data_IF_709658436162
#
_entry.id   IF_709658436162
#
_cell.length_a   1.000
_cell.length_b   1.000
_cell.length_c   1.000
_cell.angle_alpha   90.00
_cell.angle_beta   90.00
_cell.angle_gamma   90.00
#
_symmetry.space_group_name_H-M   'P 1'
#
loop_
_entity.id
_entity.type
_entity.pdbx_description
1 polymer ?
#
# COMPACT_ATOMS: atom_id res chain seq x y z
N UNK A 1 19.47 2.20 -0.75
CA UNK A 1 17.82 2.19 -0.19
C UNK A 1 17.40 1.16 -1.44
N UNK A 2 16.80 0.39 -0.29
CA UNK A 2 15.88 -0.23 -1.33
C UNK A 2 14.37 0.13 -1.67
N UNK A 3 14.32 -0.17 -2.85
CA UNK A 3 12.97 0.67 -3.53
C UNK A 3 12.37 -0.55 -4.12
N UNK A 4 11.13 -0.48 -4.30
CA UNK A 4 9.88 -1.90 -4.56
C UNK A 4 9.04 -1.04 -5.54
N UNK A 5 8.56 -1.46 -6.90
CA UNK A 5 7.33 -1.06 -7.14
C UNK A 5 6.38 -2.39 -7.34
N UNK A 6 5.47 -1.94 -7.31
CA UNK A 6 4.39 -2.68 -7.70
C UNK A 6 3.19 -2.01 -8.13
N UNK A 7 2.63 -2.74 -9.69
CA UNK A 7 1.84 -2.68 -10.04
C UNK A 7 0.28 -3.13 -9.75
N UNK A 8 -0.35 -2.10 -9.55
CA UNK A 8 -2.01 -2.26 -9.25
C UNK A 8 -2.57 -1.58 -10.23
N UNK A 9 -3.61 -3.06 -10.21
CA UNK A 9 -5.50 -2.35 -11.29
C UNK A 9 -6.12 -1.85 -10.18
N UNK A 10 -6.89 -0.74 -10.39
CA UNK A 10 -8.01 -0.07 -9.71
C UNK A 10 -9.18 -1.18 -10.20
N UNK A 11 -9.70 -1.48 -8.83
CA UNK A 11 -10.76 -2.28 -8.95
C UNK A 11 -12.22 -1.08 -8.98
N UNK A 12 -13.68 -2.07 -9.27
CA UNK A 12 -14.65 -1.38 -9.08
C UNK A 12 -14.74 -1.19 -7.54
N UNK A 13 -14.79 -1.82 -6.80
CA UNK A 13 -14.76 -2.01 -5.33
C UNK A 13 -13.66 -0.69 -4.58
N UNK A 14 -12.77 -0.64 -5.05
CA UNK A 14 -11.71 0.53 -4.77
C UNK A 14 -12.10 2.52 -5.07
N UNK A 15 -13.75 1.96 -5.82
CA UNK A 15 -14.09 3.12 -6.36
C UNK A 15 -15.27 3.47 -5.74
N UNK A 16 -15.65 5.16 -5.24
CA UNK A 16 -16.77 5.46 -4.88
C UNK A 16 -17.64 5.94 -6.06
N UNK A 17 -18.94 6.70 -5.77
CA UNK A 17 -20.23 7.44 -6.37
C UNK A 17 -18.87 8.51 -7.44
N UNK A 18 -18.20 9.20 -7.75
CA UNK A 18 -17.38 10.25 -8.09
C UNK A 18 -17.23 9.58 -9.04
N UNK A 19 -16.92 7.97 -9.05
CA UNK A 19 -16.30 6.70 -9.96
C UNK A 19 -14.61 7.44 -10.16
N UNK A 20 -14.27 7.56 -8.72
CA UNK A 20 -12.82 7.87 -8.81
C UNK A 20 -11.98 7.02 -7.60
N UNK A 21 -11.04 6.70 -7.27
CA UNK A 21 -11.10 5.64 -6.17
C UNK A 21 -11.23 6.46 -4.51
N UNK A 22 -11.80 5.88 -3.77
CA UNK A 22 -12.23 6.32 -2.68
C UNK A 22 -10.96 6.18 -1.73
N UNK A 23 -10.50 7.48 -1.23
CA UNK A 23 -9.06 7.77 -0.49
C UNK A 23 -8.83 6.62 0.36
N UNK A 24 -9.30 6.67 0.98
CA UNK A 24 -8.96 5.40 2.25
C UNK A 24 -8.22 3.94 1.64
N UNK A 25 -8.86 3.91 0.40
CA UNK A 25 -8.29 2.52 -0.63
C UNK A 25 -6.91 2.89 -0.55
N UNK A 26 -6.14 4.03 -1.47
CA UNK A 26 -5.21 4.06 -1.35
C UNK A 26 -4.03 4.11 -0.27
N UNK A 27 -4.71 4.50 1.46
CA UNK A 27 -4.00 3.86 1.89
C UNK A 27 -3.66 1.93 2.43
N UNK A 28 -4.69 1.65 2.33
CA UNK A 28 -4.99 -0.06 2.01
C UNK A 28 -3.89 -0.56 0.79
N UNK A 29 -3.91 0.36 0.02
CA UNK A 29 -2.71 -0.61 -0.91
C UNK A 29 -1.34 -0.03 -0.67
N UNK A 30 -1.30 1.15 0.27
CA UNK A 30 0.42 1.61 0.31
C UNK A 30 0.63 0.77 1.37
N UNK A 31 -0.18 0.53 2.17
CA UNK A 31 0.13 -0.75 3.94
C UNK A 31 0.69 -2.02 2.76
N UNK A 32 -0.26 -2.43 2.21
CA UNK A 32 0.06 -3.73 1.06
C UNK A 32 1.06 -4.02 0.59
N UNK A 33 1.76 -2.52 -0.08
CA UNK A 33 2.79 -2.09 -0.92
C UNK A 33 4.20 -2.06 -0.25
N UNK A 34 3.99 -1.95 1.39
CA UNK A 34 5.09 -1.83 2.26
C UNK A 34 4.92 -3.28 2.76
N UNK A 35 4.41 -4.15 3.15
CA UNK A 35 4.75 -5.38 3.45
C UNK A 35 5.21 -5.59 2.41
N UNK A 36 4.71 -5.72 1.23
CA UNK A 36 5.79 -6.29 0.07
C UNK A 36 6.84 -6.01 -0.23
N UNK A 37 7.36 -4.80 0.11
CA UNK A 37 8.69 -4.60 0.42
C UNK A 37 9.30 -5.28 1.33
N UNK A 38 8.80 -5.34 2.21
CA UNK A 38 9.52 -6.71 3.39
C UNK A 38 9.51 -7.81 3.08
N UNK A 39 8.59 -8.54 2.17
CA UNK A 39 8.73 -9.70 2.05
C UNK A 39 9.51 -9.53 1.09
N UNK A 40 9.85 -8.73 -0.18
CA UNK A 40 10.95 -8.71 -1.30
C UNK A 40 12.15 -8.46 -0.63
N UNK A 41 12.90 -7.92 0.46
CA UNK A 41 13.32 -7.41 0.74
C UNK A 41 13.85 -8.86 2.04
N UNK A 42 12.54 -10.21 2.19
CA UNK A 42 13.43 -11.30 2.81
C UNK A 42 12.79 -11.27 4.02
N UNK A 43 12.26 -10.38 4.42
CA UNK A 43 11.68 -10.14 5.98
C UNK A 43 9.59 -10.15 5.92
N UNK A 44 9.16 -11.22 5.82
CA UNK A 44 7.44 -10.52 5.94
C UNK A 44 7.45 -9.88 7.31
N UNK A 45 6.28 -9.25 7.55
CA UNK A 45 5.93 -8.98 9.01
C UNK A 45 5.30 -10.15 9.87
N UNK A 46 4.85 -11.20 9.09
CA UNK A 46 4.70 -12.16 10.42
C UNK A 46 6.05 -12.68 11.07
N UNK A 47 6.74 -12.92 9.95
CA UNK A 47 8.58 -13.28 10.51
C UNK A 47 9.08 -12.05 11.33
N UNK A 48 8.60 -10.96 11.06
CA UNK A 48 9.62 -10.01 12.39
C UNK A 48 8.87 -9.62 13.64
N UNK A 49 6.74 -10.16 13.10
CA UNK A 49 6.74 -10.33 14.94
C UNK A 49 6.88 -11.23 15.47
N UNK A 50 7.17 -12.57 14.81
CA UNK A 50 7.93 -14.05 15.44
C UNK A 50 8.96 -13.67 16.40
N UNK A 51 9.74 -13.06 15.21
CA UNK A 51 11.30 -12.92 15.37
C UNK A 51 11.44 -11.52 16.96
N UNK A 52 11.11 -10.90 17.02
CA UNK A 52 11.54 -10.11 17.60
C UNK A 52 10.21 -9.42 18.84
N UNK A 53 8.96 -10.64 18.74
CA UNK A 53 8.41 -10.73 20.01
C UNK A 53 7.28 -9.26 20.06
N UNK A 54 7.04 -8.67 18.63
CA UNK A 54 6.30 -7.63 18.32
C UNK A 54 4.89 -8.08 18.18
N UNK A 55 3.41 -7.41 19.06
CA UNK A 55 2.51 -6.90 19.05
C UNK A 55 1.80 -6.80 17.24
N UNK A 56 2.31 -6.36 16.55
CA UNK A 56 2.14 -5.79 14.79
C UNK A 56 2.98 -4.50 15.26
N UNK A 57 2.70 -3.93 13.65
CA UNK A 57 3.31 -3.08 13.50
C UNK A 57 2.36 -1.79 13.26
N UNK A 58 1.39 -1.30 13.96
CA UNK A 58 0.65 -0.58 13.90
C UNK A 58 0.78 1.18 13.02
N UNK A 59 -0.08 1.70 12.27
CA UNK A 59 0.10 2.74 11.83
C UNK A 59 -0.34 3.65 13.04
N UNK A 60 0.45 4.29 13.01
CA UNK A 60 -0.18 5.76 14.42
C UNK A 60 -0.26 7.17 13.33
N UNK A 61 0.67 7.25 12.21
CA UNK A 61 0.28 8.59 11.55
C UNK A 61 0.24 8.65 9.91
N UNK A 62 -0.38 8.97 8.99
CA UNK A 62 -0.49 8.13 7.56
C UNK A 62 -0.83 9.87 7.14
N UNK A 63 0.02 9.86 5.62
CA UNK A 63 -0.80 11.35 4.93
C UNK A 63 -0.52 11.15 3.71
N UNK A 64 -1.45 11.53 2.58
CA UNK A 64 -1.29 12.18 1.17
C UNK A 64 -1.31 13.04 0.40
N UNK A 65 -1.02 13.25 -0.77
CA UNK A 65 -1.59 14.63 -1.30
C UNK A 65 -1.97 13.99 -2.62
N UNK A 66 -2.92 14.09 -3.18
CA UNK A 66 -3.62 13.59 -4.17
C UNK A 66 -3.90 14.95 -5.37
N UNK A 67 -3.03 14.48 -6.41
CA UNK A 67 -2.86 15.34 -8.06
C UNK A 67 -4.01 14.47 -9.11
N UNK A 68 -3.89 13.63 -8.88
CA UNK A 68 -4.61 13.30 -10.47
C UNK A 68 -6.05 12.24 -9.47
N UNK A 69 -6.80 12.08 -10.28
CA UNK A 69 -7.41 10.76 -9.51
C UNK A 69 -7.50 9.46 -10.25
N UNK A 70 -7.72 8.51 -9.98
CA UNK A 70 -7.61 7.24 -10.58
C UNK A 70 -9.27 6.38 -10.44
N UNK A 71 -8.96 5.91 -11.63
CA UNK A 71 -10.63 5.12 -11.85
C UNK A 71 -10.58 3.81 -11.82
N UNK A 72 -11.65 3.21 -12.20
CA UNK A 72 -11.62 1.92 -12.79
C UNK A 72 -11.44 1.16 -13.80
N UNK A 73 -10.21 0.16 -13.59
CA UNK A 73 -9.41 -0.21 -14.64
C UNK A 73 -8.27 0.44 -14.67
N UNK A 74 -7.77 1.55 -13.90
CA UNK A 74 -6.18 2.14 -14.77
C UNK A 74 -5.52 1.35 -14.09
N UNK A 75 -4.46 1.27 -14.15
CA UNK A 75 -2.87 0.56 -13.17
C UNK A 75 -2.43 1.65 -13.50
N UNK A 76 -1.96 1.27 -11.60
CA UNK A 76 -0.76 2.29 -11.20
C UNK A 76 0.45 1.34 -11.05
N UNK A 77 1.02 1.86 -10.90
CA UNK A 77 2.55 1.84 -10.22
C UNK A 77 2.60 2.44 -8.73
N UNK A 78 2.75 1.31 -7.81
CA UNK A 78 3.46 1.89 -6.30
C UNK A 78 4.75 2.02 -6.34
N UNK A 79 5.40 2.96 -5.64
CA UNK A 79 7.09 2.99 -5.39
C UNK A 79 7.31 2.91 -3.95
N UNK A 80 7.43 2.25 -3.43
CA UNK A 80 7.88 2.31 -1.71
C UNK A 80 9.45 2.22 -2.06
N UNK A 81 9.70 2.93 -0.70
CA UNK A 81 11.02 3.02 -0.76
C UNK A 81 11.53 2.59 1.09
N UNK A 82 12.66 3.05 1.18
CA UNK A 82 13.51 3.30 3.08
C UNK A 82 13.92 4.26 2.67
#
# INVERSE_FOLDING_TARGET
>A
MFVNRRDVQIQWGDCDPANIVYYPRYFAMFDDSTSTLFEVAGFSKQDLVKKYGLVGIPMVDTRAKFYIPSTYGDWITIETKV
#
